data_IF_781244478836
#
_entry.id   IF_781244478836
#
_cell.length_a   1.000
_cell.length_b   1.000
_cell.length_c   1.000
_cell.angle_alpha   90.00
_cell.angle_beta   90.00
_cell.angle_gamma   90.00
#
_symmetry.space_group_name_H-M   'P 1'
#
loop_
_entity.id
_entity.type
_entity.pdbx_description
1 polymer ?
#
# COMPACT_ATOMS: atom_id res chain seq x y z
N UNK A 1 29.15 4.59 -7.84
CA UNK A 1 28.20 5.20 -8.29
C UNK A 1 26.81 3.84 -8.65
N UNK A 2 27.74 2.72 -8.16
CA UNK A 2 26.50 1.78 -8.58
C UNK A 2 25.98 1.35 -7.21
N UNK A 3 26.85 1.27 -5.95
CA UNK A 3 26.33 1.45 -4.40
C UNK A 3 25.13 2.43 -4.73
N UNK A 4 25.28 3.62 -4.56
CA UNK A 4 24.82 4.93 -4.47
C UNK A 4 23.18 4.51 -5.54
N UNK A 5 23.08 4.05 -6.36
CA UNK A 5 22.10 3.89 -7.31
C UNK A 5 21.33 2.68 -6.67
N UNK A 6 21.87 1.60 -5.81
CA UNK A 6 21.44 0.24 -5.21
C UNK A 6 20.59 0.77 -3.84
N UNK A 7 21.20 1.44 -2.95
CA UNK A 7 20.89 2.54 -1.86
C UNK A 7 19.78 3.00 -2.09
N UNK A 8 19.57 3.72 -3.11
CA UNK A 8 18.26 4.87 -3.60
C UNK A 8 17.34 3.88 -4.13
N UNK A 9 17.49 2.59 -4.89
CA UNK A 9 16.49 1.78 -5.50
C UNK A 9 15.94 1.49 -4.26
N UNK A 10 16.69 0.78 -3.29
CA UNK A 10 16.25 -0.11 -2.38
C UNK A 10 15.14 0.81 -1.29
N UNK A 11 16.07 2.07 -0.93
CA UNK A 11 14.67 3.16 -0.09
C UNK A 11 13.68 3.36 -1.12
N UNK A 12 13.35 3.78 -2.59
CA UNK A 12 12.40 3.88 -2.78
C UNK A 12 11.70 2.97 -3.10
N UNK A 13 11.50 1.82 -3.20
CA UNK A 13 11.12 0.28 -3.30
C UNK A 13 10.58 0.07 -1.86
N UNK A 14 11.31 0.16 -1.32
CA UNK A 14 10.55 -0.01 0.56
C UNK A 14 9.66 1.15 0.40
N UNK A 15 9.68 2.46 0.35
CA UNK A 15 9.01 3.23 0.71
C UNK A 15 7.52 3.37 -0.29
N UNK A 16 7.49 2.90 -1.87
CA UNK A 16 6.48 2.16 -2.42
C UNK A 16 5.64 0.84 -1.68
N UNK A 17 6.47 -0.15 -1.14
CA UNK A 17 5.75 -1.08 -0.09
C UNK A 17 5.01 -0.63 0.43
N UNK A 18 6.01 0.00 1.39
CA UNK A 18 4.80 0.76 2.59
C UNK A 18 3.81 1.70 2.40
N UNK A 19 3.95 2.48 1.18
CA UNK A 19 3.14 3.42 1.06
C UNK A 19 1.87 2.40 0.70
N UNK A 20 1.98 1.64 -0.54
CA UNK A 20 0.94 0.77 -0.46
C UNK A 20 -0.07 -0.09 0.24
N UNK A 21 0.76 -0.47 1.27
CA UNK A 21 0.73 -1.60 2.28
C UNK A 21 -0.13 -0.71 3.24
N UNK A 22 -0.01 0.45 3.55
CA UNK A 22 -0.94 1.84 4.78
C UNK A 22 -1.49 2.00 3.58
N UNK A 23 -1.85 1.99 2.83
CA UNK A 23 -3.10 2.80 1.81
C UNK A 23 -4.30 1.43 2.19
N UNK A 24 -4.05 0.40 1.91
CA UNK A 24 -4.66 -1.33 2.15
C UNK A 24 -5.49 -1.05 3.45
N UNK A 25 -4.68 -0.78 4.54
CA UNK A 25 -4.42 -0.66 6.02
C UNK A 25 -5.83 0.14 6.14
N UNK A 26 -5.44 1.22 5.93
CA UNK A 26 -6.25 2.73 5.71
C UNK A 26 -7.77 1.70 5.16
N UNK A 27 -7.63 1.19 3.76
CA UNK A 27 -9.54 1.02 3.53
C UNK A 27 -10.07 -0.11 4.02
N UNK A 28 -9.02 -0.76 4.53
CA UNK A 28 -9.77 -1.92 5.59
C UNK A 28 -10.39 -1.91 6.78
N UNK A 29 -9.63 -0.39 7.08
CA UNK A 29 -10.17 0.32 8.52
C UNK A 29 -11.73 1.24 8.15
N UNK A 30 -11.26 1.81 6.94
CA UNK A 30 -12.65 2.59 6.36
C UNK A 30 -13.70 1.60 6.30
N UNK A 31 -13.58 0.31 5.34
CA UNK A 31 -14.54 -0.46 5.12
C UNK A 31 -15.14 -1.08 6.61
N UNK A 32 -14.56 -1.47 7.12
CA UNK A 32 -14.98 -2.27 9.00
C UNK A 32 -15.86 -1.11 9.21
N UNK A 33 -15.18 0.17 9.26
CA UNK A 33 -15.95 1.23 10.06
C UNK A 33 -17.31 1.63 9.47
N UNK A 34 -17.50 1.72 8.06
CA UNK A 34 -18.85 1.92 6.70
C UNK A 34 -19.28 0.66 6.63
N UNK A 35 -19.55 -0.86 6.96
CA UNK A 35 -20.13 -1.56 7.23
C UNK A 35 -20.54 -1.50 8.58
N UNK A 36 -20.08 -1.24 10.20
CA UNK A 36 -20.72 -0.94 11.14
C UNK A 36 -21.46 -0.02 10.76
N UNK A 37 -20.90 1.41 10.63
CA UNK A 37 -22.10 2.39 10.25
C UNK A 37 -23.05 2.50 9.72
N UNK A 38 -23.02 1.17 8.45
CA UNK A 38 -24.46 0.86 7.90
C UNK A 38 -25.51 -0.44 8.84
N UNK A 39 -24.44 -1.65 9.73
CA UNK A 39 -25.63 -2.54 10.26
C UNK A 39 -25.96 -0.75 11.52
N UNK A 40 -25.67 0.22 11.90
CA UNK A 40 -25.93 1.13 13.28
C UNK A 40 -27.20 2.14 12.23
N UNK A 41 -26.66 2.59 11.14
CA UNK A 41 -27.58 3.36 10.18
C UNK A 41 -28.93 2.99 9.89
N UNK A 42 -28.82 1.05 10.13
CA UNK A 42 -30.38 0.57 10.55
C UNK A 42 -30.90 0.99 11.54
N UNK A 43 -30.65 1.98 12.66
CA UNK A 43 -31.32 2.51 13.61
C UNK A 43 -30.85 3.76 14.06
N UNK A 44 -30.10 4.86 12.70
CA UNK A 44 -30.35 6.34 13.51
C UNK A 44 -29.44 7.13 12.40
N UNK A 45 -29.73 7.83 11.21
CA UNK A 45 -29.26 8.72 10.05
C UNK A 45 -28.68 9.73 11.23
N UNK A 46 -27.66 9.92 11.05
CA UNK A 46 -27.06 11.22 10.95
C UNK A 46 -25.21 10.88 10.82
N UNK A 47 -24.48 11.59 10.05
CA UNK A 47 -23.30 12.25 9.75
C UNK A 47 -23.30 13.62 9.16
N UNK A 48 -23.20 14.18 10.12
CA UNK A 48 -22.92 15.93 9.44
C UNK A 48 -21.77 15.81 9.38
N UNK A 49 -20.93 15.68 8.51
CA UNK A 49 -19.09 15.45 8.01
C UNK A 49 -19.23 15.37 6.78
N UNK A 50 -20.02 16.48 5.84
CA UNK A 50 -20.21 15.96 4.96
C UNK A 50 -19.11 17.63 3.95
N UNK A 51 -18.00 17.08 3.29
CA UNK A 51 -17.35 17.88 2.30
C UNK A 51 -18.56 18.29 0.77
N UNK A 52 -18.52 19.29 0.46
CA UNK A 52 -19.18 19.51 -0.75
C UNK A 52 -18.67 18.71 -1.45
N UNK A 53 -19.88 17.74 -2.56
CA UNK A 53 -19.42 17.12 -3.46
C UNK A 53 -18.25 17.49 -4.34
N UNK A 54 -17.85 19.10 -4.73
CA UNK A 54 -16.48 19.12 -5.60
C UNK A 54 -15.49 19.50 -4.23
N UNK A 55 -15.60 19.34 -3.16
CA UNK A 55 -14.10 19.26 -2.46
C UNK A 55 -13.93 17.76 -2.35
N UNK A 56 -15.10 16.85 -2.12
CA UNK A 56 -14.74 15.61 -2.61
C UNK A 56 -14.47 15.00 -3.36
N UNK A 57 -14.49 15.54 -4.73
CA UNK A 57 -14.70 14.94 -6.30
C UNK A 57 -12.96 15.40 -6.18
N UNK A 58 -12.59 16.96 -5.92
CA UNK A 58 -11.35 17.23 -6.06
C UNK A 58 -10.46 16.76 -5.12
N UNK A 59 -10.70 15.98 -3.84
CA UNK A 59 -9.68 15.21 -3.34
C UNK A 59 -9.74 13.90 -3.79
N UNK A 60 -10.95 13.58 -4.30
CA UNK A 60 -10.37 11.98 -5.05
C UNK A 60 -9.54 12.08 -5.98
N UNK A 61 -10.15 13.09 -7.38
CA UNK A 61 -9.36 13.10 -8.36
C UNK A 61 -7.78 13.45 -8.22
N UNK A 62 -7.76 13.91 -7.28
CA UNK A 62 -5.76 14.49 -6.65
C UNK A 62 -5.36 13.07 -5.48
N UNK A 63 -6.38 12.37 -4.95
CA UNK A 63 -5.55 11.19 -4.50
C UNK A 63 -5.50 9.72 -5.85
N UNK A 64 -6.64 10.06 -6.28
CA UNK A 64 -6.76 8.99 -7.38
C UNK A 64 -5.34 8.64 -8.41
N UNK A 65 -4.36 9.70 -8.73
CA UNK A 65 -3.23 9.60 -9.66
C UNK A 65 -2.27 8.96 -9.01
N UNK A 66 -1.87 10.15 -7.36
CA UNK A 66 -0.84 9.16 -6.91
C UNK A 66 -0.64 7.89 -6.08
N UNK A 67 -2.21 7.40 -5.89
CA UNK A 67 -2.46 6.47 -5.66
C UNK A 67 -2.09 5.05 -6.37
N UNK A 68 -2.72 5.33 -7.83
CA UNK A 68 -2.95 4.59 -9.10
C UNK A 68 -1.43 4.26 -9.02
N UNK A 69 -0.49 5.30 -8.92
CA UNK A 69 0.98 5.30 -9.32
C UNK A 69 1.97 4.29 -8.23
N UNK A 70 1.35 4.28 -7.12
CA UNK A 70 1.52 3.80 -5.65
C UNK A 70 1.44 2.09 -5.96
N UNK A 71 -0.11 1.92 -6.52
CA UNK A 71 -0.45 0.74 -6.43
C UNK A 71 0.42 -0.06 -7.86
N UNK A 72 0.15 0.47 -9.06
CA UNK A 72 0.94 0.14 -10.18
C UNK A 72 2.13 -0.15 -9.87
N UNK A 73 3.42 0.09 -9.38
CA UNK A 73 4.55 0.17 -9.05
C UNK A 73 4.41 -0.89 -7.70
N UNK A 74 3.91 -1.04 -6.98
CA UNK A 74 3.86 -1.84 -6.05
C UNK A 74 3.38 -3.48 -6.65
N UNK A 75 2.53 -3.49 -7.55
CA UNK A 75 2.00 -4.94 -8.32
C UNK A 75 3.60 -4.93 -9.06
N UNK A 76 4.34 -4.67 -10.09
CA UNK A 76 5.41 -4.77 -10.38
C UNK A 76 6.18 -5.02 -9.29
N UNK A 77 7.01 -4.44 -7.84
CA UNK A 77 7.43 -4.90 -6.58
C UNK A 77 6.81 -5.86 -6.06
N UNK A 78 5.62 -6.28 -6.08
CA UNK A 78 5.50 -7.34 -5.37
C UNK A 78 5.14 -8.81 -6.73
N UNK A 79 5.02 -8.65 -7.81
CA UNK A 79 4.69 -9.69 -8.79
C UNK A 79 5.89 -10.83 -8.54
N UNK A 80 7.00 -10.55 -8.00
CA UNK A 80 7.84 -12.19 -8.05
C UNK A 80 7.29 -12.89 -7.10
N UNK A 81 6.52 -12.52 -5.67
CA UNK A 81 6.04 -12.95 -4.15
C UNK A 81 4.46 -13.24 -4.67
N UNK A 82 3.40 -12.41 -5.25
CA UNK A 82 2.49 -12.12 -5.19
C UNK A 82 1.76 -13.62 -5.51
N UNK A 83 2.24 -14.64 -6.40
CA UNK A 83 1.67 -15.97 -6.52
C UNK A 83 1.61 -16.69 -5.41
N UNK A 84 2.16 -16.75 -4.09
CA UNK A 84 2.34 -17.57 -3.01
C UNK A 84 1.18 -17.41 -2.20
N UNK A 85 0.61 -16.61 -2.37
CA UNK A 85 -1.04 -16.45 -1.12
C UNK A 85 -2.27 -16.10 -2.14
N UNK A 86 -1.55 -16.38 -3.69
CA UNK A 86 -2.91 -16.11 -4.34
C UNK A 86 -4.45 -16.77 -3.65
N UNK A 87 -3.80 -18.06 -3.60
CA UNK A 87 -4.79 -18.76 -2.82
C UNK A 87 -5.48 -18.77 -1.89
N UNK A 88 -5.26 -17.51 -0.78
CA UNK A 88 -5.52 -17.81 0.71
C UNK A 88 -6.53 -16.87 0.43
N UNK A 89 -7.90 -17.08 1.55
CA UNK A 89 -8.85 -16.40 1.52
C UNK A 89 -9.15 -15.17 2.13
N UNK A 90 -7.82 -15.24 2.62
CA UNK A 90 -7.45 -13.57 3.86
C UNK A 90 -7.18 -12.54 3.49
N UNK A 91 -7.37 -11.62 2.98
CA UNK A 91 -7.16 -10.17 2.36
C UNK A 91 -5.68 -9.86 2.85
N UNK A 92 -5.47 -10.12 4.41
CA UNK A 92 -4.44 -9.42 5.34
C UNK A 92 -3.03 -10.74 4.86
N UNK A 93 -3.28 -12.00 4.70
CA UNK A 93 -2.49 -12.87 3.59
C UNK A 93 -2.34 -12.67 2.57
N UNK A 94 -2.73 -12.01 2.06
CA UNK A 94 -2.56 -11.42 0.49
C UNK A 94 -1.83 -10.92 -0.25
N UNK A 95 -1.88 -9.44 0.68
CA UNK A 95 -1.42 -8.48 1.05
C UNK A 95 -0.12 -8.13 1.81
N UNK A 96 -0.29 -8.88 3.11
CA UNK A 96 0.90 -8.90 4.27
C UNK A 96 1.53 -9.09 3.71
N UNK A 97 1.85 -10.56 3.39
CA UNK A 97 2.66 -11.54 3.22
C UNK A 97 3.62 -11.20 2.11
N UNK A 98 2.92 -10.59 0.72
CA UNK A 98 4.12 -10.11 -0.20
C UNK A 98 4.79 -8.85 0.32
N UNK A 99 4.23 -8.06 0.54
CA UNK A 99 4.56 -6.84 1.25
C UNK A 99 5.89 -7.12 2.32
N UNK A 100 5.56 -8.30 3.07
CA UNK A 100 6.51 -8.08 3.96
C UNK A 100 7.68 -8.74 3.09
N UNK A 101 7.58 -10.03 2.32
CA UNK A 101 8.65 -10.60 1.63
C UNK A 101 9.01 -9.13 1.02
N UNK A 102 8.56 -8.76 0.68
CA UNK A 102 9.01 -7.47 -0.33
C UNK A 102 10.27 -6.21 0.02
N UNK A 103 9.89 -6.18 1.28
CA UNK A 103 10.64 -5.38 2.88
C UNK A 103 11.80 -5.83 2.61
N UNK A 104 11.83 -7.44 2.91
CA UNK A 104 13.29 -7.74 3.36
C UNK A 104 13.95 -8.49 1.75
N UNK A 105 13.25 -8.22 0.47
CA UNK A 105 14.04 -8.01 -0.33
C UNK A 105 14.91 -7.07 -0.66
N UNK A 106 14.06 -6.60 -1.26
CA UNK A 106 14.23 -4.95 -1.44
C UNK A 106 14.86 -3.90 -0.71
N UNK A 107 14.63 -4.03 1.08
CA UNK A 107 15.24 -3.20 1.61
C UNK A 107 16.43 -3.37 2.62
N UNK A 108 16.19 -5.11 3.01
CA UNK A 108 17.70 -5.97 3.24
C UNK A 108 18.33 -6.55 2.56
N UNK A 109 17.86 -7.20 1.68
CA UNK A 109 18.98 -7.31 0.19
C UNK A 109 19.30 -6.75 -0.53
N UNK A 110 18.67 -5.83 -1.23
CA UNK A 110 19.43 -4.67 -1.55
C UNK A 110 20.11 -3.82 -0.85
N UNK A 111 19.45 -3.67 -0.15
CA UNK A 111 20.58 -3.00 0.92
C UNK A 111 21.81 -3.03 1.30
N UNK A 112 21.97 -4.24 1.52
CA UNK A 112 23.03 -5.41 1.96
C UNK A 112 23.90 -5.42 0.58
N UNK A 113 23.45 -5.37 -0.67
CA UNK A 113 24.21 -6.00 -1.80
C UNK A 113 24.97 -4.12 -1.68
N UNK A 114 24.39 -3.27 -1.94
CA UNK A 114 24.85 -1.79 -1.81
C UNK A 114 25.72 -1.98 -0.98
N UNK A 115 26.08 -2.39 -0.38
CA UNK A 115 27.06 -2.05 1.40
C UNK A 115 27.86 -3.04 0.95
N UNK A 116 28.03 -3.83 0.16
CA UNK A 116 28.96 -5.44 -0.02
C UNK A 116 29.73 -4.40 -1.28
N UNK A 117 29.16 -4.02 -2.48
CA UNK A 117 29.47 -2.96 -3.44
C UNK A 117 30.05 -2.09 -2.85
N UNK A 118 30.13 -1.27 -1.60
CA UNK A 118 30.84 -0.49 -1.57
C UNK A 118 32.05 -0.61 -0.96
N UNK A 119 32.13 -1.85 -1.17
CA UNK A 119 33.89 -2.24 -0.31
C UNK A 119 34.58 -2.42 -1.45
#
# INVERSE_FOLDING_TARGET
MLESALRTFAVVASLLVIAGFGLFVIDEARSATDQTTAEIAGQKATRTADPSPEEERAREAAHSGARELIDDAGDVLLSPVAGLTADSESRWVRRGVPALLALLIYGFGVGMLARFAAR
#
